data_IF_608303817860
#
_entry.id   IF_608303817860
#
_cell.length_a   1.000
_cell.length_b   1.000
_cell.length_c   1.000
_cell.angle_alpha   90.00
_cell.angle_beta   90.00
_cell.angle_gamma   90.00
#
_symmetry.space_group_name_H-M   'P 1'
#
loop_
_entity.id
_entity.type
_entity.pdbx_description
1 polymer ?
#
# COMPACT_ATOMS: atom_id res chain seq x y z
N UNK A 1 32.63 -3.31 21.88
CA UNK A 1 32.48 -2.00 21.10
C UNK A 1 33.47 -2.24 19.80
N UNK A 2 33.31 -2.67 19.23
CA UNK A 2 33.76 -2.53 17.77
C UNK A 2 32.95 -3.40 16.58
N UNK A 3 31.90 -4.13 16.87
CA UNK A 3 31.43 -4.87 15.68
C UNK A 3 29.58 -5.16 15.83
N UNK A 4 29.37 -3.46 15.83
CA UNK A 4 27.73 -3.50 15.40
C UNK A 4 27.31 -2.60 14.70
N UNK A 5 28.14 -2.29 13.41
CA UNK A 5 28.18 -1.35 12.44
C UNK A 5 27.99 -1.60 11.05
N UNK A 6 27.54 -3.29 11.11
CA UNK A 6 27.42 -3.98 9.76
C UNK A 6 25.98 -4.61 9.38
N UNK A 7 25.22 -4.13 10.33
CA UNK A 7 23.65 -5.21 9.97
C UNK A 7 22.69 -4.34 9.59
N UNK A 8 22.68 -2.98 9.60
CA UNK A 8 21.37 -2.09 9.38
C UNK A 8 21.74 -1.36 8.36
N UNK A 9 20.66 -2.12 7.31
CA UNK A 9 20.50 -1.09 6.77
C UNK A 9 18.81 -1.76 5.77
N UNK A 10 18.38 -2.72 7.03
CA UNK A 10 17.11 -2.91 6.19
C UNK A 10 16.27 -2.86 7.75
N UNK A 11 14.58 -2.59 7.07
CA UNK A 11 13.69 -2.08 8.30
C UNK A 11 13.01 -0.96 9.13
N UNK A 12 13.51 0.26 8.58
CA UNK A 12 13.38 0.98 9.20
C UNK A 12 12.81 2.41 7.87
N UNK A 13 12.81 2.06 6.83
CA UNK A 13 13.11 3.83 6.17
C UNK A 13 11.53 3.01 5.11
N UNK A 14 10.57 2.71 5.13
CA UNK A 14 9.36 2.88 4.24
C UNK A 14 9.11 3.67 3.29
N UNK A 15 9.89 4.89 3.17
CA UNK A 15 9.89 5.97 1.83
C UNK A 15 11.03 6.11 1.46
N UNK A 16 12.30 5.38 2.21
CA UNK A 16 14.24 5.95 1.82
C UNK A 16 14.79 4.90 0.92
N UNK A 17 14.24 3.76 0.72
CA UNK A 17 14.94 2.63 -0.07
C UNK A 17 14.96 2.97 -1.90
N UNK A 18 14.64 3.95 -2.18
CA UNK A 18 14.68 4.53 -3.67
C UNK A 18 15.81 5.35 -4.09
N UNK A 19 16.61 5.65 -3.11
CA UNK A 19 17.35 7.24 -3.41
C UNK A 19 19.05 6.68 -2.65
N UNK A 20 19.50 5.58 -3.18
CA UNK A 20 20.57 5.50 -2.70
C UNK A 20 21.43 4.36 -4.07
N UNK A 21 21.82 5.13 -5.25
CA UNK A 21 22.05 4.00 -6.12
C UNK A 21 22.74 5.38 -7.13
N UNK A 22 24.36 4.87 -7.65
CA UNK A 22 24.66 5.87 -8.78
C UNK A 22 25.08 5.18 -9.98
N UNK A 23 24.78 6.16 -11.30
CA UNK A 23 24.49 5.84 -12.52
C UNK A 23 25.74 4.81 -13.02
N UNK A 24 25.65 4.01 -13.74
CA UNK A 24 26.28 3.45 -14.85
C UNK A 24 25.35 2.97 -15.87
N UNK A 25 25.36 3.09 -17.06
CA UNK A 25 24.99 3.12 -18.27
C UNK A 25 25.69 1.92 -19.09
N UNK A 26 24.26 0.68 -19.39
CA UNK A 26 25.30 -0.06 -20.47
C UNK A 26 24.17 -1.04 -20.62
N UNK A 27 24.35 -1.05 -22.24
CA UNK A 27 23.24 -1.67 -23.42
C UNK A 27 22.77 -3.80 -22.52
N UNK A 28 21.91 -3.76 -22.96
CA UNK A 28 21.30 -5.22 -22.86
C UNK A 28 21.99 -6.64 -21.88
N UNK A 29 21.45 -6.69 -20.46
CA UNK A 29 21.96 -7.54 -20.18
C UNK A 29 20.38 -8.74 -19.29
N UNK A 30 20.23 -10.12 -19.44
CA UNK A 30 19.46 -10.60 -18.56
C UNK A 30 18.89 -10.18 -17.20
N UNK A 31 19.40 -9.05 -16.66
CA UNK A 31 19.97 -8.66 -15.35
C UNK A 31 18.74 -7.73 -14.99
N UNK A 32 17.46 -7.45 -15.80
CA UNK A 32 16.67 -6.70 -15.47
C UNK A 32 15.52 -6.95 -14.96
N UNK A 33 15.74 -8.53 -14.81
CA UNK A 33 13.94 -9.41 -13.99
C UNK A 33 14.16 -8.77 -12.53
N UNK A 34 13.05 -8.49 -12.03
CA UNK A 34 12.93 -8.26 -10.64
C UNK A 34 12.11 -9.08 -10.47
N UNK A 35 12.35 -9.97 -8.90
CA UNK A 35 11.63 -10.88 -7.99
C UNK A 35 12.12 -10.77 -6.62
N UNK A 36 11.25 -11.50 -6.02
CA UNK A 36 11.40 -11.53 -4.57
C UNK A 36 12.49 -13.09 -4.03
N UNK A 37 13.28 -13.06 -2.95
CA UNK A 37 13.82 -14.31 -2.49
C UNK A 37 12.78 -15.05 -1.36
N UNK A 38 12.64 -16.31 -1.78
CA UNK A 38 11.92 -17.04 -1.09
C UNK A 38 12.42 -17.92 -0.35
N UNK A 39 12.26 -18.10 0.94
CA UNK A 39 13.11 -19.31 2.22
C UNK A 39 11.87 -20.23 2.30
N UNK A 40 12.93 -21.74 1.45
CA UNK A 40 12.39 -23.05 1.66
C UNK A 40 13.13 -23.18 2.72
N UNK A 41 12.92 -24.48 3.09
CA UNK A 41 13.26 -25.60 3.73
C UNK A 41 15.10 -25.78 4.05
N UNK A 42 15.77 -25.08 4.47
CA UNK A 42 17.30 -24.80 4.34
C UNK A 42 17.55 -24.83 3.07
N UNK A 43 16.80 -23.72 1.97
CA UNK A 43 17.35 -22.94 1.15
C UNK A 43 16.47 -21.76 0.76
N UNK A 44 17.13 -20.75 -0.07
CA UNK A 44 16.59 -19.66 -0.81
C UNK A 44 16.22 -19.77 -2.35
N UNK A 45 15.10 -19.26 -2.51
CA UNK A 45 14.80 -19.56 -4.08
C UNK A 45 14.55 -18.28 -4.74
N UNK A 46 14.64 -17.46 -5.50
CA UNK A 46 14.24 -16.59 -6.39
C UNK A 46 12.87 -16.89 -6.94
N UNK A 47 11.84 -16.30 -7.38
CA UNK A 47 10.61 -15.78 -7.31
C UNK A 47 10.27 -14.79 -8.41
N UNK A 48 10.20 -15.03 -9.38
CA UNK A 48 10.18 -14.07 -10.82
C UNK A 48 8.30 -13.37 -9.85
N UNK A 49 8.53 -11.66 -10.47
CA UNK A 49 7.25 -11.04 -10.25
C UNK A 49 6.01 -11.61 -10.75
N UNK A 50 6.11 -12.49 -11.97
CA UNK A 50 4.81 -13.16 -12.60
C UNK A 50 4.45 -14.53 -12.28
N UNK A 51 5.22 -14.51 -10.93
CA UNK A 51 5.64 -16.00 -9.99
C UNK A 51 4.93 -15.90 -8.76
N UNK A 52 4.97 -14.36 -8.29
CA UNK A 52 4.07 -13.58 -7.44
C UNK A 52 2.80 -13.97 -7.32
N UNK A 53 1.88 -15.29 -6.75
CA UNK A 53 0.53 -15.24 -6.44
C UNK A 53 0.69 -15.69 -5.33
N UNK A 54 -1.22 -15.82 -4.74
CA UNK A 54 -1.29 -15.76 -3.86
C UNK A 54 -0.85 -17.41 -3.01
N UNK A 55 -0.91 -17.92 -4.34
CA UNK A 55 -0.21 -19.65 -3.33
C UNK A 55 1.03 -19.95 -3.12
N UNK A 56 2.20 -19.07 -4.12
CA UNK A 56 3.44 -19.07 -3.15
C UNK A 56 3.01 -18.53 -2.14
N UNK A 57 2.87 -17.18 -2.02
CA UNK A 57 2.49 -16.25 -0.39
C UNK A 57 1.94 -17.33 0.74
N UNK A 58 1.13 -18.02 0.29
CA UNK A 58 0.84 -18.63 1.41
C UNK A 58 1.05 -19.75 1.75
N UNK A 59 2.27 -20.41 0.98
CA UNK A 59 2.83 -22.39 0.65
C UNK A 59 3.95 -21.64 1.83
N UNK A 60 4.34 -20.18 1.61
CA UNK A 60 5.89 -19.76 2.52
C UNK A 60 5.48 -19.43 3.82
N UNK A 61 4.48 -18.97 4.21
CA UNK A 61 3.70 -18.66 5.10
C UNK A 61 3.44 -19.66 6.39
N UNK A 62 2.96 -20.89 5.75
CA UNK A 62 2.66 -22.06 6.44
C UNK A 62 4.13 -22.45 6.38
N UNK A 63 5.23 -22.58 5.74
CA UNK A 63 6.53 -23.30 6.12
C UNK A 63 7.13 -22.45 7.00
N UNK A 64 7.56 -21.14 7.23
CA UNK A 64 7.75 -20.74 8.17
C UNK A 64 7.42 -20.82 9.28
N UNK A 65 6.10 -20.59 9.51
CA UNK A 65 4.95 -20.63 10.84
C UNK A 65 5.28 -21.78 11.22
N UNK A 66 5.23 -22.67 10.53
CA UNK A 66 5.96 -24.44 11.31
C UNK A 66 7.10 -24.60 11.72
N UNK A 67 7.73 -23.34 11.54
CA UNK A 67 8.91 -23.24 11.98
C UNK A 67 9.44 -22.49 13.23
N UNK A 68 8.15 -21.93 13.76
CA UNK A 68 8.52 -21.05 15.23
C UNK A 68 8.19 -19.71 14.45
N UNK A 69 8.17 -19.12 13.51
CA UNK A 69 8.93 -17.68 13.15
C UNK A 69 7.84 -16.84 13.61
N UNK A 70 8.10 -15.93 13.94
CA UNK A 70 7.27 -14.82 15.00
C UNK A 70 6.93 -13.54 13.70
N UNK A 71 8.30 -13.40 13.06
CA UNK A 71 8.28 -12.62 12.00
C UNK A 71 8.16 -13.61 10.22
N UNK A 72 7.28 -13.22 9.52
CA UNK A 72 6.39 -13.61 8.73
C UNK A 72 6.65 -12.98 7.59
N UNK A 73 7.87 -13.34 6.72
CA UNK A 73 8.49 -12.53 6.23
C UNK A 73 8.20 -13.44 4.10
N UNK A 74 7.03 -13.22 3.56
CA UNK A 74 6.22 -13.93 2.58
C UNK A 74 6.55 -13.37 0.81
N UNK A 75 7.09 -11.89 1.26
CA UNK A 75 6.66 -10.99 0.30
C UNK A 75 5.73 -10.42 0.15
N UNK A 76 4.81 -9.86 1.68
CA UNK A 76 3.54 -9.32 1.71
C UNK A 76 3.64 -7.76 2.11
N UNK A 77 4.85 -6.69 2.92
CA UNK A 77 4.83 -5.71 3.15
C UNK A 77 5.83 -4.95 2.51
N UNK A 78 6.90 -5.05 1.35
CA UNK A 78 7.12 -4.28 0.70
C UNK A 78 8.58 -3.92 1.45
N UNK A 79 9.23 -4.64 2.31
CA UNK A 79 10.35 -4.21 2.59
C UNK A 79 11.85 -5.31 1.91
N UNK A 80 11.31 -6.23 1.23
CA UNK A 80 12.92 -6.63 -0.24
C UNK A 80 12.17 -7.35 -1.32
N UNK A 81 11.48 -6.27 -1.51
CA UNK A 81 10.98 -6.73 -3.26
C UNK A 81 11.85 -6.25 -4.10
N UNK A 82 11.91 -5.96 -5.84
CA UNK A 82 12.43 -6.31 -6.52
C UNK A 82 14.55 -5.78 -6.21
N UNK A 83 14.36 -7.61 -6.44
CA UNK A 83 15.69 -8.01 -6.20
C UNK A 83 15.89 -8.41 -7.72
N UNK A 84 17.43 -7.79 -8.23
CA UNK A 84 17.78 -8.47 -9.90
C UNK A 84 17.99 -10.01 -9.76
N UNK A 85 17.48 -10.65 -10.45
CA UNK A 85 17.89 -12.28 -10.61
C UNK A 85 19.25 -12.22 -11.23
N UNK A 86 19.77 -11.33 -11.83
CA UNK A 86 21.74 -11.29 -11.63
C UNK A 86 22.37 -11.39 -10.59
N UNK A 87 21.67 -10.13 -9.29
CA UNK A 87 21.98 -10.32 -8.06
C UNK A 87 21.66 -11.56 -7.32
N UNK A 88 20.96 -11.93 -7.01
CA UNK A 88 20.28 -13.65 -6.94
C UNK A 88 21.20 -14.45 -7.46
N UNK A 89 21.44 -14.79 -8.38
CA UNK A 89 22.70 -15.67 -9.81
C UNK A 89 23.82 -15.39 -8.91
N UNK A 90 24.30 -14.14 -8.62
CA UNK A 90 25.56 -14.45 -8.06
C UNK A 90 25.75 -14.59 -6.58
N UNK A 91 24.66 -14.69 -5.76
CA UNK A 91 24.39 -14.64 -4.26
C UNK A 91 24.14 -16.43 -4.69
N UNK A 92 23.96 -17.50 -5.60
CA UNK A 92 23.58 -18.78 -6.16
C UNK A 92 24.92 -19.20 -6.09
N UNK A 93 25.62 -18.29 -6.87
CA UNK A 93 27.18 -18.55 -7.40
C UNK A 93 28.42 -18.80 -6.32
N UNK A 94 27.60 -17.96 -5.31
CA UNK A 94 28.57 -17.90 -3.80
C UNK A 94 28.34 -18.33 -2.78
N UNK A 95 27.18 -18.68 -2.62
CA UNK A 95 26.60 -20.28 -1.91
C UNK A 95 25.94 -20.75 -1.87
N UNK A 96 25.97 -21.71 -3.17
CA UNK A 96 25.41 -22.92 -3.66
C UNK A 96 24.59 -23.87 -2.57
N UNK A 97 25.11 -23.86 -1.63
CA UNK A 97 24.53 -24.86 -0.37
C UNK A 97 22.75 -23.92 0.56
N UNK A 98 22.90 -22.53 -0.16
CA UNK A 98 22.25 -21.38 0.48
C UNK A 98 20.77 -21.19 -0.48
N UNK A 99 21.13 -21.35 -2.03
CA UNK A 99 20.65 -20.74 -2.80
C UNK A 99 20.30 -21.52 -3.85
N UNK A 100 19.20 -21.46 -4.44
CA UNK A 100 18.98 -22.85 -5.88
C UNK A 100 19.54 -21.65 -6.71
N UNK A 101 19.80 -22.40 -7.85
CA UNK A 101 19.71 -22.17 -9.28
C UNK A 101 19.02 -21.44 -9.71
N UNK A 102 19.04 -20.58 -11.00
CA UNK A 102 17.35 -19.43 -11.42
C UNK A 102 17.31 -20.51 -12.55
N UNK A 103 15.86 -20.98 -12.93
CA UNK A 103 15.33 -21.76 -14.02
C UNK A 103 15.53 -20.69 -15.30
N UNK A 104 16.23 -21.44 -16.82
CA UNK A 104 16.37 -20.41 -17.11
C UNK A 104 15.07 -20.47 -18.38
N UNK A 105 14.67 -18.76 -18.50
CA UNK A 105 13.59 -18.56 -19.13
C UNK A 105 13.67 -18.49 -20.26
N UNK A 106 13.58 -20.03 -20.91
CA UNK A 106 12.98 -19.81 -22.59
C UNK A 106 11.36 -20.21 -22.48
N UNK A 107 10.82 -19.00 -22.63
CA UNK A 107 9.69 -18.49 -22.82
C UNK A 107 9.52 -16.94 -23.42
N UNK A 108 9.48 -16.89 -24.52
CA UNK A 108 9.77 -15.90 -25.65
C UNK A 108 7.69 -15.22 -25.08
N UNK A 109 7.50 -14.25 -24.93
CA UNK A 109 6.22 -13.53 -24.65
C UNK A 109 5.76 -13.14 -25.77
N UNK A 110 5.26 -13.84 -26.74
CA UNK A 110 3.93 -12.69 -27.69
C UNK A 110 2.81 -12.19 -26.89
N UNK A 111 3.09 -10.60 -27.34
CA UNK A 111 2.13 -10.40 -26.62
C UNK A 111 0.94 -10.45 -27.75
N UNK A 112 -0.35 -10.79 -27.36
CA UNK A 112 -1.85 -10.71 -27.17
C UNK A 112 -2.52 -9.04 -27.17
N UNK A 113 -3.26 -8.99 -28.66
CA UNK A 113 -4.22 -7.74 -28.44
C UNK A 113 -4.89 -7.28 -27.45
N UNK A 114 -5.18 -5.97 -27.24
CA UNK A 114 -5.63 -5.91 -25.72
C UNK A 114 -7.81 -6.28 -26.16
N UNK A 115 -8.28 -7.10 -25.54
CA UNK A 115 -9.16 -7.56 -25.16
C UNK A 115 -10.34 -6.42 -25.69
N UNK A 116 -11.49 -6.00 -26.41
CA UNK A 116 -12.20 -4.98 -26.58
C UNK A 116 -13.50 -4.95 -25.58
N UNK A 117 -13.22 -4.11 -24.91
CA UNK A 117 -14.50 -4.18 -24.07
C UNK A 117 -16.45 -4.62 -25.17
N UNK A 118 -16.94 -4.99 -24.26
CA UNK A 118 -18.17 -5.27 -25.37
C UNK A 118 -19.10 -4.14 -25.27
N UNK A 119 -19.10 -3.48 -26.25
CA UNK A 119 -19.67 -1.77 -26.78
C UNK A 119 -21.14 -1.46 -26.27
N UNK A 120 -21.42 -1.90 -25.12
CA UNK A 120 -23.30 -1.34 -25.04
C UNK A 120 -23.06 -0.65 -23.78
N UNK A 121 -21.99 -0.59 -22.65
CA UNK A 121 -22.26 0.26 -21.40
C UNK A 121 -21.20 1.68 -21.39
N UNK A 122 -20.42 1.88 -22.32
CA UNK A 122 -20.11 3.13 -22.31
C UNK A 122 -20.62 4.80 -22.05
N UNK A 123 -22.31 4.80 -22.69
CA UNK A 123 -23.28 5.79 -22.94
C UNK A 123 -23.69 5.88 -21.13
N UNK A 124 -23.38 5.39 -20.42
CA UNK A 124 -23.48 5.18 -18.43
C UNK A 124 -22.57 5.28 -17.43
N UNK A 125 -21.19 4.70 -17.85
CA UNK A 125 -20.32 4.55 -17.18
C UNK A 125 -19.71 6.36 -16.23
N UNK A 126 -19.25 6.66 -15.57
CA UNK A 126 -18.63 7.60 -14.85
C UNK A 126 -17.27 8.11 -16.44
N UNK A 127 -17.41 8.91 -16.23
CA UNK A 127 -16.06 9.69 -16.94
C UNK A 127 -15.33 10.69 -16.17
N UNK A 128 -14.07 10.64 -16.31
CA UNK A 128 -13.05 11.15 -15.51
C UNK A 128 -12.29 12.26 -16.42
N UNK A 129 -11.79 13.23 -15.74
CA UNK A 129 -10.55 14.36 -16.11
C UNK A 129 -9.11 13.72 -15.77
N UNK A 130 -8.43 13.90 -16.50
CA UNK A 130 -6.84 13.65 -16.22
C UNK A 130 -6.59 14.72 -15.62
N UNK A 131 -5.57 15.21 -14.61
CA UNK A 131 -5.09 16.42 -13.60
C UNK A 131 -3.96 15.90 -13.36
N UNK A 132 -2.56 16.33 -13.57
CA UNK A 132 -0.77 15.93 -13.02
C UNK A 132 -1.04 17.46 -12.18
N UNK A 133 -0.59 16.19 -11.50
CA UNK A 133 -0.04 17.34 -9.83
C UNK A 133 1.09 18.50 -10.12
N UNK A 134 1.95 17.44 -10.81
CA UNK A 134 3.44 17.91 -11.21
C UNK A 134 3.21 19.18 -12.03
N UNK A 135 3.05 18.82 -13.11
CA UNK A 135 2.66 19.43 -14.36
C UNK A 135 2.37 21.06 -13.85
N UNK A 136 1.77 21.37 -12.47
CA UNK A 136 1.40 22.41 -11.94
C UNK A 136 2.03 23.06 -11.00
N UNK A 137 3.43 22.69 -10.41
CA UNK A 137 4.73 23.38 -10.19
C UNK A 137 4.94 24.02 -10.68
N UNK A 138 4.96 25.36 -10.28
CA UNK A 138 6.34 26.80 -10.05
C UNK A 138 7.40 26.38 -9.25
N UNK A 139 8.40 25.74 -9.70
CA UNK A 139 9.89 25.41 -9.21
C UNK A 139 10.61 26.73 -8.85
N UNK A 140 10.65 27.05 -8.02
CA UNK A 140 11.83 28.37 -7.60
C UNK A 140 13.07 28.15 -8.12
N UNK A 141 14.01 28.76 -8.69
CA UNK A 141 15.37 28.46 -9.61
C UNK A 141 16.13 27.72 -8.70
N UNK A 142 16.44 28.25 -7.27
CA UNK A 142 17.49 27.62 -6.46
C UNK A 142 16.90 26.04 -6.29
N UNK A 143 15.98 25.49 -6.33
CA UNK A 143 15.52 24.13 -6.04
C UNK A 143 15.95 23.01 -7.04
N UNK A 144 17.19 22.72 -6.62
CA UNK A 144 17.79 21.58 -7.89
C UNK A 144 16.36 20.16 -8.19
N UNK A 145 15.88 20.01 -7.05
CA UNK A 145 14.75 18.52 -7.35
C UNK A 145 13.73 19.17 -5.95
N UNK A 146 12.83 18.64 -6.58
CA UNK A 146 11.66 18.87 -6.08
C UNK A 146 10.95 18.14 -6.29
N UNK A 147 9.90 17.44 -5.25
CA UNK A 147 8.84 16.04 -5.50
C UNK A 147 8.21 16.31 -4.65
N UNK A 148 6.44 15.72 -4.79
CA UNK A 148 5.58 15.56 -3.70
C UNK A 148 4.92 14.11 -3.93
N UNK A 149 4.42 13.73 -2.89
CA UNK A 149 4.70 12.32 -2.87
C UNK A 149 2.87 12.38 -2.08
N UNK A 150 2.13 12.36 -2.58
CA UNK A 150 0.66 12.26 -2.61
C UNK A 150 0.29 10.87 -1.50
N UNK A 151 -0.12 10.50 -0.64
CA UNK A 151 -0.90 9.61 0.71
C UNK A 151 -2.24 9.62 0.85
N UNK A 152 -3.25 11.14 0.63
CA UNK A 152 -4.59 10.54 0.91
C UNK A 152 -5.28 11.68 0.10
N UNK A 153 -6.71 11.23 -0.11
CA UNK A 153 -7.43 12.40 -0.65
C UNK A 153 -8.65 12.64 0.32
N UNK A 154 -9.05 13.93 0.57
CA UNK A 154 -10.55 13.96 1.20
C UNK A 154 -11.22 13.99 0.13
N UNK A 155 -12.86 14.01 0.51
CA UNK A 155 -14.01 14.45 0.12
C UNK A 155 -14.17 15.62 -0.89
N UNK A 156 -13.25 16.94 -0.05
CA UNK A 156 -12.74 18.46 -0.91
C UNK A 156 -11.69 17.93 -2.23
N UNK A 157 -11.75 17.02 -2.14
CA UNK A 157 -10.32 16.84 -3.46
C UNK A 157 -9.60 17.36 -2.86
N UNK A 158 -9.00 17.78 -1.75
CA UNK A 158 -7.78 18.03 -1.16
C UNK A 158 -6.73 16.63 -1.23
N UNK A 159 -5.09 17.32 -1.95
CA UNK A 159 -3.97 15.65 -1.72
C UNK A 159 -3.29 15.89 -0.80
N UNK A 160 -2.97 15.28 0.26
CA UNK A 160 -2.39 15.42 1.38
C UNK A 160 -1.36 14.70 0.86
N UNK A 161 0.08 15.15 1.44
CA UNK A 161 1.41 14.48 0.87
C UNK A 161 2.56 15.32 1.56
N UNK A 162 3.74 14.66 1.09
CA UNK A 162 4.90 15.06 1.82
C UNK A 162 6.04 15.40 0.75
N UNK A 163 5.74 16.91 0.92
CA UNK A 163 6.73 17.81 -0.24
C UNK A 163 8.34 17.10 0.57
N UNK A 164 9.72 17.31 -0.77
CA UNK A 164 10.58 17.03 -0.35
C UNK A 164 11.43 18.58 -1.04
N UNK A 165 12.37 18.89 -0.38
CA UNK A 165 13.08 19.93 -0.83
C UNK A 165 14.65 19.59 -0.69
N UNK A 166 14.78 19.18 -2.12
CA UNK A 166 16.58 18.55 -2.15
C UNK A 166 17.60 19.62 -2.11
N UNK A 167 18.23 20.09 -1.18
CA UNK A 167 19.66 20.85 -1.09
C UNK A 167 20.62 19.61 -1.04
N UNK A 168 21.04 20.09 -2.33
CA UNK A 168 22.74 19.52 -2.39
C UNK A 168 23.62 20.66 -1.59
N UNK A 169 24.64 19.92 -0.80
CA UNK A 169 25.67 20.12 -0.20
C UNK A 169 26.59 19.06 0.03
N UNK A 170 27.33 18.87 -1.15
CA UNK A 170 28.76 17.77 -0.98
C UNK A 170 28.89 18.17 0.46
N UNK A 171 29.62 17.10 0.98
CA UNK A 171 29.34 15.66 1.01
C UNK A 171 27.89 15.22 1.67
N UNK A 172 27.21 15.63 1.72
CA UNK A 172 25.45 15.06 2.41
C UNK A 172 24.64 16.18 1.76
N UNK A 173 23.31 15.16 1.31
CA UNK A 173 22.52 15.35 1.21
C UNK A 173 21.03 15.74 2.07
N UNK A 174 21.02 16.86 2.10
CA UNK A 174 19.78 17.01 3.15
C UNK A 174 18.62 17.33 2.07
N UNK A 175 17.56 16.28 2.31
CA UNK A 175 16.15 16.73 2.41
C UNK A 175 15.54 16.97 3.11
N UNK A 176 14.90 18.04 3.16
CA UNK A 176 13.83 19.11 3.90
C UNK A 176 12.58 18.28 3.63
N UNK A 177 12.15 17.55 4.66
CA UNK A 177 10.33 16.89 4.42
C UNK A 177 9.36 18.11 4.91
N UNK A 178 8.55 18.04 4.37
CA UNK A 178 7.05 19.23 4.56
C UNK A 178 5.98 18.44 4.01
N UNK A 179 4.88 18.71 5.15
CA UNK A 179 3.36 18.23 4.75
C UNK A 179 3.39 19.01 3.62
N UNK A 180 2.11 18.62 2.38
CA UNK A 180 2.02 20.07 1.68
C UNK A 180 0.68 18.96 1.02
N UNK A 181 -0.31 20.29 0.36
CA UNK A 181 -1.63 20.03 0.14
C UNK A 181 -1.81 20.51 -1.49
N UNK A 182 -2.33 19.28 -1.92
CA UNK A 182 -2.18 19.74 -3.24
C UNK A 182 -3.86 20.32 -3.56
N UNK A 183 -3.96 21.37 -4.02
CA UNK A 183 -5.65 21.56 -4.09
C UNK A 183 -6.19 22.88 -5.66
N UNK A 184 -6.89 22.60 -6.07
CA UNK A 184 -6.93 23.32 -7.17
C UNK A 184 -5.92 23.67 -8.46
N UNK A 185 -5.15 22.59 -8.85
CA UNK A 185 -3.90 22.72 -9.42
C UNK A 185 -2.53 23.55 -8.82
N UNK A 186 -2.68 23.83 -7.51
CA UNK A 186 -1.51 23.77 -6.87
C UNK A 186 -0.76 23.10 -5.47
N UNK A 187 0.19 22.94 -5.37
CA UNK A 187 0.86 22.16 -4.44
C UNK A 187 1.01 23.72 -3.33
N UNK A 188 0.25 23.48 -2.07
CA UNK A 188 1.31 24.19 -1.26
C UNK A 188 1.43 23.62 0.13
N UNK A 189 2.61 24.11 0.23
CA UNK A 189 3.95 23.47 1.22
C UNK A 189 3.50 24.20 1.89
N UNK A 190 3.45 23.34 3.48
CA UNK A 190 3.04 23.37 4.59
C UNK A 190 4.61 24.18 5.78
N UNK A 191 5.27 25.74 5.51
CA UNK A 191 6.03 25.42 6.03
C UNK A 191 6.57 25.14 7.29
N UNK A 192 5.43 25.00 8.87
CA UNK A 192 5.59 25.01 9.75
C UNK A 192 5.13 23.27 9.86
N UNK A 193 5.45 22.29 8.95
CA UNK A 193 5.93 21.44 9.19
C UNK A 193 7.03 20.53 8.71
N UNK A 194 8.45 21.32 8.37
CA UNK A 194 9.57 21.58 8.14
C UNK A 194 9.74 19.68 9.52
N UNK A 195 10.93 18.72 8.81
CA UNK A 195 10.89 17.72 9.05
C UNK A 195 10.09 16.33 9.33
N UNK A 196 8.73 16.96 8.85
CA UNK A 196 7.48 15.83 8.41
C UNK A 196 7.36 14.83 7.77
N UNK A 197 7.02 13.79 7.82
CA UNK A 197 6.66 13.27 6.81
C UNK A 197 4.85 12.32 7.26
N UNK A 198 4.55 12.35 6.20
CA UNK A 198 2.92 12.18 5.76
C UNK A 198 3.00 10.98 5.51
N UNK A 199 1.74 10.02 6.77
CA UNK A 199 1.43 8.72 6.01
C UNK A 199 -0.09 8.51 6.23
N UNK A 200 -0.48 9.25 6.42
CA UNK A 200 -2.20 9.56 6.37
C UNK A 200 -2.49 10.97 6.71
N UNK A 201 -3.79 11.32 5.74
CA UNK A 201 -4.86 12.47 6.32
C UNK A 201 -6.24 12.42 6.34
N UNK A 202 -6.86 13.07 7.53
CA UNK A 202 -8.34 12.85 7.45
C UNK A 202 -8.97 14.01 7.01
N UNK A 203 -10.50 14.43 6.53
CA UNK A 203 -11.22 14.77 6.22
C UNK A 203 -11.22 16.87 6.48
N UNK A 204 -10.37 16.17 8.05
CA UNK A 204 -10.58 17.81 9.03
C UNK A 204 -8.56 18.80 8.42
N UNK A 205 -8.21 18.03 7.94
CA UNK A 205 -7.11 18.46 7.03
C UNK A 205 -5.75 17.63 8.33
N UNK A 206 -6.22 17.52 9.43
CA UNK A 206 -5.03 16.24 10.31
C UNK A 206 -4.38 15.49 9.46
N UNK A 207 -2.76 15.90 9.86
CA UNK A 207 -2.20 14.82 8.87
C UNK A 207 -1.13 13.91 10.02
N UNK A 208 -1.46 12.37 10.15
CA UNK A 208 -0.75 11.88 10.52
C UNK A 208 0.77 11.11 9.97
N UNK A 209 1.46 11.09 11.04
CA UNK A 209 3.01 10.81 10.04
C UNK A 209 3.84 10.41 11.04
N UNK A 210 5.43 10.76 10.62
CA UNK A 210 6.33 10.77 11.74
C UNK A 210 7.23 12.11 11.77
N UNK A 211 8.32 12.22 12.72
CA UNK A 211 9.56 12.90 12.51
C UNK A 211 10.95 11.65 12.57
N UNK A 212 11.86 12.02 12.33
CA UNK A 212 13.00 11.47 12.33
C UNK A 212 13.11 12.20 13.59
N UNK A 213 13.68 10.81 14.94
CA UNK A 213 14.61 11.58 15.71
C UNK A 213 16.10 11.50 16.29
N UNK A 214 16.36 10.54 15.24
CA UNK A 214 18.12 9.61 14.53
C UNK A 214 17.99 9.70 13.48
N UNK A 215 18.92 10.41 13.13
CA UNK A 215 19.49 10.18 11.24
C UNK A 215 20.56 9.08 11.01
N UNK A 216 21.34 8.77 11.83
CA UNK A 216 22.16 7.60 11.77
C UNK A 216 21.28 6.38 11.61
N UNK A 217 20.36 6.09 12.62
CA UNK A 217 19.90 4.97 12.80
C UNK A 217 18.30 4.73 11.94
N UNK A 218 18.02 6.30 11.06
CA UNK A 218 16.71 6.34 11.03
C UNK A 218 14.98 5.99 12.04
N UNK A 219 15.43 6.25 13.05
CA UNK A 219 14.39 6.26 14.41
C UNK A 219 13.69 7.43 14.14
N UNK A 220 12.52 7.23 14.50
CA UNK A 220 11.61 8.22 14.35
C UNK A 220 10.27 8.43 15.19
N UNK A 221 9.76 9.21 15.30
CA UNK A 221 8.80 9.82 16.72
C UNK A 221 7.41 10.06 15.73
N UNK A 222 5.75 9.11 16.36
CA UNK A 222 4.63 9.42 15.82
C UNK A 222 4.61 10.79 16.54
N UNK A 223 4.11 11.44 14.99
CA UNK A 223 3.29 12.97 15.19
C UNK A 223 2.33 13.33 14.53
N UNK A 224 0.97 14.01 14.80
CA UNK A 224 0.27 14.86 13.90
C UNK A 224 0.58 16.16 13.59
N UNK A 225 0.16 16.57 12.72
CA UNK A 225 0.24 18.13 11.89
C UNK A 225 -1.25 19.03 11.91
N UNK A 226 -1.72 19.69 12.32
CA UNK A 226 -2.88 20.32 12.25
C UNK A 226 -3.18 21.65 11.16
N UNK A 227 -2.44 21.85 10.47
CA UNK A 227 -1.53 23.10 9.77
C UNK A 227 -1.07 24.13 10.42
N UNK A 228 -0.73 24.11 11.64
CA UNK A 228 -0.26 25.33 12.66
C UNK A 228 1.11 24.57 13.07
N UNK A 229 1.33 23.25 14.10
CA UNK A 229 2.92 22.74 14.32
C UNK A 229 2.27 21.50 13.90
N UNK A 230 3.56 20.84 14.52
CA UNK A 230 4.45 19.13 14.40
C UNK A 230 4.14 18.87 15.93
N UNK A 231 2.98 18.37 16.22
CA UNK A 231 2.53 17.83 17.78
C UNK A 231 3.05 16.29 17.67
N UNK A 232 4.15 16.14 18.17
CA UNK A 232 4.91 14.63 19.06
C UNK A 232 3.82 13.63 19.78
N UNK A 233 3.41 12.73 19.15
CA UNK A 233 2.48 11.78 20.17
C UNK A 233 3.78 10.83 20.90
N UNK A 234 3.35 11.09 22.26
CA UNK A 234 4.13 10.64 23.49
C UNK A 234 4.56 9.14 23.01
N UNK A 235 5.74 8.88 23.49
CA UNK A 235 6.07 7.53 23.26
C UNK A 235 5.87 6.56 24.30
N UNK A 236 5.45 5.38 23.92
CA UNK A 236 5.27 4.06 24.88
C UNK A 236 6.47 4.00 25.62
N UNK A 237 6.49 3.10 26.68
CA UNK A 237 7.84 2.87 27.63
C UNK A 237 8.91 1.68 26.41
N UNK A 238 9.83 2.55 26.55
CA UNK A 238 10.75 1.74 26.04
C UNK A 238 11.02 1.46 24.53
N UNK A 239 9.76 2.20 24.25
CA UNK A 239 9.91 2.39 22.44
C UNK A 239 11.27 3.55 21.69
N UNK A 240 11.46 2.84 21.07
CA UNK A 240 12.91 3.96 20.20
C UNK A 240 12.40 4.03 18.76
N UNK A 241 11.54 3.97 18.22
CA UNK A 241 10.66 4.27 16.95
C UNK A 241 9.44 4.08 16.98
N UNK A 242 8.63 5.10 16.32
CA UNK A 242 7.24 5.24 16.10
C UNK A 242 6.55 6.34 14.58
N UNK A 243 5.74 6.04 14.44
CA UNK A 243 4.72 6.05 13.19
C UNK A 243 3.22 5.78 13.68
N UNK A 244 2.92 7.49 12.80
CA UNK A 244 1.28 7.15 12.82
C UNK A 244 0.64 5.91 11.50
N UNK A 245 0.18 5.17 11.40
CA UNK A 245 -0.57 4.43 10.64
C UNK A 245 -1.71 4.36 9.96
N UNK A 246 -2.59 4.33 10.89
CA UNK A 246 -4.17 5.18 10.34
C UNK A 246 -4.47 6.13 11.18
N UNK A 247 -5.41 7.27 10.81
CA UNK A 247 -6.22 8.14 11.43
C UNK A 247 -7.22 8.76 10.96
N UNK A 248 -8.36 8.69 11.74
CA UNK A 248 -9.78 8.84 11.36
C UNK A 248 -10.11 10.36 11.50
N UNK A 249 -11.56 10.96 11.10
CA UNK A 249 -11.41 12.63 10.85
C UNK A 249 -11.91 12.76 12.68
N UNK A 250 -12.10 12.14 13.60
CA UNK A 250 -12.45 12.56 15.08
C UNK A 250 -10.79 12.95 15.47
N UNK A 251 -9.74 12.84 14.88
CA UNK A 251 -8.68 12.95 15.32
C UNK A 251 -7.73 11.40 15.80
N UNK A 252 -8.32 10.06 16.20
CA UNK A 252 -7.95 9.16 16.63
C UNK A 252 -7.09 8.63 15.73
N UNK A 253 -5.80 8.38 16.70
CA UNK A 253 -4.59 7.99 15.18
C UNK A 253 -4.05 6.30 16.36
N UNK A 254 -3.78 5.55 15.08
CA UNK A 254 -3.41 4.11 15.64
C UNK A 254 -2.01 4.44 15.35
N UNK A 255 -0.70 3.86 15.98
CA UNK A 255 0.57 3.99 15.76
C UNK A 255 1.29 2.64 16.16
N UNK A 256 2.34 2.48 15.52
CA UNK A 256 2.76 1.36 15.11
C UNK A 256 4.10 1.78 15.97
N UNK A 257 4.87 1.56 17.10
CA UNK A 257 5.33 1.31 18.17
C UNK A 257 6.85 0.12 17.78
N UNK A 258 7.84 0.70 18.13
CA UNK A 258 8.59 -0.36 17.98
C UNK A 258 9.88 -0.11 19.74
N UNK A 259 10.54 -0.73 19.68
CA UNK A 259 11.08 -1.02 21.33
C UNK A 259 12.68 -1.56 20.83
N UNK A 260 13.23 -1.13 22.04
CA UNK A 260 15.02 -1.62 21.53
C UNK A 260 15.39 -3.04 21.11
N UNK A 261 14.05 -3.90 21.41
CA UNK A 261 14.50 -5.49 21.29
C UNK A 261 13.94 -5.74 19.71
N UNK A 262 13.30 -4.55 19.55
CA UNK A 262 12.39 -4.76 17.26
C UNK A 262 11.08 -5.19 17.59
N UNK A 263 10.68 -5.28 18.62
CA UNK A 263 9.40 -6.26 19.35
C UNK A 263 8.40 -4.43 18.64
N UNK A 264 7.21 -5.28 17.55
CA UNK A 264 6.68 -4.15 17.60
C UNK A 264 4.96 -4.11 18.26
N UNK A 265 4.61 -2.82 18.65
CA UNK A 265 3.41 -2.71 19.56
C UNK A 265 2.55 -2.08 19.16
N UNK A 266 1.05 -2.29 18.52
CA UNK A 266 0.40 -0.95 18.30
C UNK A 266 -0.38 -0.98 19.55
N UNK A 267 -0.68 0.92 19.28
CA UNK A 267 -1.53 1.79 20.15
C UNK A 267 -2.19 2.87 19.96
N UNK A 268 -3.43 3.03 20.69
CA UNK A 268 -4.54 4.20 20.30
C UNK A 268 -3.73 5.41 20.56
N UNK A 269 -3.71 6.31 19.82
CA UNK A 269 -3.65 7.60 20.27
C UNK A 269 -4.85 8.25 20.27
N UNK A 270 -5.73 8.97 21.24
CA UNK A 270 -6.72 9.71 21.82
C UNK A 270 -6.11 10.78 22.88
N UNK A 271 -7.38 11.97 22.61
CA UNK A 271 -6.95 13.00 23.74
C UNK A 271 -5.82 13.57 24.38
N UNK A 272 -4.77 12.88 23.39
CA UNK A 272 -3.31 13.22 24.53
C UNK A 272 -2.87 12.23 24.89
N UNK A 273 -3.41 11.33 24.96
CA UNK A 273 -2.84 9.80 25.73
C UNK A 273 -2.77 8.98 24.71
N UNK A 274 -1.92 7.87 25.12
CA UNK A 274 -1.58 6.83 24.00
C UNK A 274 -1.54 5.26 24.88
N UNK A 275 -2.52 4.72 24.40
CA UNK A 275 -2.84 3.42 25.11
C UNK A 275 -2.17 2.48 24.43
N UNK A 276 -1.79 1.13 24.41
CA UNK A 276 -1.40 0.17 23.81
C UNK A 276 -2.77 -0.76 23.40
N UNK A 277 -2.90 -1.85 22.40
CA UNK A 277 -3.64 -2.44 21.80
C UNK A 277 -3.85 -3.77 22.36
N UNK A 278 -4.86 -4.45 22.22
CA UNK A 278 -5.43 -5.81 23.03
C UNK A 278 -6.42 -6.38 22.13
N UNK A 279 -5.76 -6.99 20.88
CA UNK A 279 -6.85 -7.88 19.72
C UNK A 279 -7.79 -8.94 20.53
N UNK A 280 -6.80 -9.91 21.92
CA UNK A 280 -7.45 -10.77 22.81
C UNK A 280 -6.38 -11.82 22.16
N UNK A 281 -6.81 -12.95 23.64
CA UNK A 281 -5.90 -14.05 23.74
C UNK A 281 -5.35 -14.84 22.50
N UNK A 282 -6.23 -15.09 21.29
CA UNK A 282 -6.63 -15.57 20.38
C UNK A 282 -5.75 -15.17 19.26
N UNK A 283 -5.33 -13.54 19.01
CA UNK A 283 -4.97 -12.76 18.02
C UNK A 283 -3.32 -12.74 18.59
N UNK A 284 -2.48 -12.63 18.38
CA UNK A 284 -1.48 -12.86 18.62
C UNK A 284 -0.76 -11.96 17.02
N UNK A 285 -1.35 -11.54 16.40
CA UNK A 285 -0.67 -11.17 15.31
C UNK A 285 -2.00 -10.87 14.44
N UNK A 286 -1.29 -8.89 13.85
CA UNK A 286 -2.71 -8.18 13.13
C UNK A 286 -2.09 -7.25 11.78
N UNK A 287 -2.46 -7.35 11.13
CA UNK A 287 -1.75 -6.18 10.33
C UNK A 287 -2.92 -5.20 9.74
N UNK A 288 -3.35 -4.00 10.56
CA UNK A 288 -4.25 -3.27 10.63
C UNK A 288 -4.48 -2.73 8.94
N UNK A 289 -5.25 -2.64 8.59
CA UNK A 289 -5.89 -2.43 7.39
C UNK A 289 -6.96 -1.13 7.20
N UNK A 290 -7.87 -0.58 8.04
CA UNK A 290 -8.37 0.59 8.55
C UNK A 290 -9.03 0.64 9.43
N UNK A 291 -9.60 2.22 9.36
CA UNK A 291 -10.09 2.58 10.50
C UNK A 291 -11.32 3.81 10.38
N UNK A 292 -12.40 3.37 11.01
CA UNK A 292 -13.91 4.50 10.95
C UNK A 292 -13.20 5.38 11.58
N UNK A 293 -14.73 6.20 11.25
CA UNK A 293 -14.78 8.01 12.25
C UNK A 293 -15.54 6.97 14.02
N UNK A 294 -15.96 5.90 13.94
CA UNK A 294 -16.55 5.31 15.04
C UNK A 294 -14.96 4.88 15.66
N UNK A 295 -13.80 4.99 15.37
CA UNK A 295 -12.99 4.45 15.82
C UNK A 295 -12.81 2.56 15.60
N UNK A 296 -13.80 1.71 15.06
CA UNK A 296 -13.26 0.79 14.80
C UNK A 296 -12.40 0.46 13.71
N UNK A 297 -11.36 -0.94 14.28
CA UNK A 297 -10.26 -0.89 13.41
C UNK A 297 -10.41 -2.04 12.94
N UNK A 298 -10.13 -2.59 11.87
CA UNK A 298 -10.21 -4.02 10.91
C UNK A 298 -8.72 -3.91 10.31
N UNK A 299 -8.40 -5.14 9.86
CA UNK A 299 -7.38 -5.67 9.39
C UNK A 299 -7.71 -6.97 9.22
N UNK A 300 -6.41 -7.64 8.92
CA UNK A 300 -6.23 -9.97 8.75
C UNK A 300 -5.00 -9.97 9.66
N UNK A 301 -5.87 -10.85 10.15
CA UNK A 301 -5.04 -11.73 11.22
C UNK A 301 -4.65 -13.02 11.00
N UNK A 302 -4.27 -14.03 11.57
CA UNK A 302 -3.82 -15.30 10.99
C UNK A 302 -4.19 -16.19 12.14
N UNK A 303 -5.10 -17.37 12.00
CA UNK A 303 -4.99 -17.93 13.71
C UNK A 303 -4.67 -19.35 13.02
N UNK A 304 -3.94 -20.06 13.57
CA UNK A 304 -2.91 -21.37 13.53
C UNK A 304 -4.77 -22.21 13.75
N UNK A 305 -4.47 -23.19 12.57
CA UNK A 305 -5.73 -24.29 12.24
C UNK A 305 -6.87 -23.65 11.55
N UNK A 306 -7.15 -22.43 11.76
CA UNK A 306 -8.24 -21.79 11.13
C UNK A 306 -7.86 -21.42 9.96
N UNK A 307 -6.27 -20.78 9.58
CA UNK A 307 -5.80 -19.94 8.18
C UNK A 307 -5.66 -18.10 8.59
N UNK A 308 -6.16 -17.47 7.33
CA UNK A 308 -6.18 -15.85 7.69
C UNK A 308 -7.50 -15.81 7.73
N UNK A 309 -8.00 -14.63 8.51
CA UNK A 309 -9.07 -14.25 8.96
C UNK A 309 -9.35 -12.52 9.21
N UNK A 310 -10.27 -11.82 8.33
CA UNK A 310 -10.71 -10.45 8.43
C UNK A 310 -10.71 -10.75 9.59
N UNK A 311 -10.82 -9.31 10.36
CA UNK A 311 -11.18 -8.77 11.75
C UNK A 311 -12.23 -7.66 12.00
N UNK A 312 -12.76 -6.84 12.76
CA UNK A 312 -13.43 -6.24 13.39
C UNK A 312 -12.94 -6.03 14.89
N UNK A 313 -12.34 -4.84 15.36
CA UNK A 313 -12.08 -4.45 16.44
C UNK A 313 -12.93 -3.34 17.25
N UNK A 314 -13.18 -3.33 18.15
CA UNK A 314 -13.88 -2.10 18.67
C UNK A 314 -13.08 -1.55 20.53
N UNK A 315 -12.16 -0.72 20.07
CA UNK A 315 -11.17 -0.44 21.27
C UNK A 315 -11.99 0.05 22.70
N UNK A 316 -13.17 0.02 22.28
CA UNK A 316 -13.88 0.92 23.54
C UNK A 316 -14.41 -0.60 24.54
N UNK A 317 -14.66 -1.01 23.93
CA UNK A 317 -15.12 -2.71 24.41
C UNK A 317 -14.21 -3.55 23.94
N UNK A 318 -12.51 -3.07 23.66
CA UNK A 318 -11.70 -4.26 23.64
C UNK A 318 -12.17 -5.94 23.62
N UNK A 319 -13.59 -5.87 22.28
CA UNK A 319 -14.15 -7.17 21.46
C UNK A 319 -13.55 -7.32 20.03
N UNK A 320 -12.91 -8.38 20.08
CA UNK A 320 -12.34 -8.48 18.05
C UNK A 320 -13.34 -10.01 17.66
N UNK A 321 -13.24 -9.23 16.78
CA UNK A 321 -14.89 -9.81 16.14
C UNK A 321 -14.51 -10.47 14.15
N UNK A 322 -13.99 -11.75 14.63
CA UNK A 322 -13.46 -12.78 13.42
C UNK A 322 -15.01 -12.35 12.23
N UNK A 323 -14.27 -11.78 10.84
CA UNK A 323 -14.83 -11.93 9.94
C UNK A 323 -14.71 -13.09 8.84
N UNK A 324 -15.07 -14.34 9.00
CA UNK A 324 -15.17 -15.41 8.55
C UNK A 324 -15.57 -15.06 6.83
N UNK A 325 -14.70 -16.30 5.92
CA UNK A 325 -15.20 -16.29 4.85
C UNK A 325 -16.29 -17.25 4.76
N UNK A 326 -16.81 -17.11 3.09
CA UNK A 326 -17.49 -17.96 2.77
C UNK A 326 -17.68 -19.27 3.31
N UNK A 327 -18.44 -20.72 3.40
CA UNK A 327 -18.26 -21.63 3.87
C UNK A 327 -17.84 -22.63 3.31
N UNK A 328 -17.37 -22.30 1.64
CA UNK A 328 -16.43 -23.15 0.93
C UNK A 328 -15.29 -22.86 0.55
N UNK A 329 -14.86 -21.60 1.86
CA UNK A 329 -13.17 -21.31 1.22
C UNK A 329 -12.74 -20.90 3.01
N UNK A 330 -11.02 -21.33 2.16
CA UNK A 330 -10.72 -21.43 3.65
C UNK A 330 -10.11 -19.55 4.31
N UNK A 331 -9.92 -18.71 3.44
CA UNK A 331 -9.31 -17.47 3.91
C UNK A 331 -10.16 -16.45 3.60
N UNK A 332 -10.19 -15.54 4.84
CA UNK A 332 -10.77 -14.39 4.53
C UNK A 332 -9.27 -13.02 4.44
N UNK A 333 -9.25 -11.90 4.20
CA UNK A 333 -8.53 -10.60 3.64
C UNK A 333 -10.13 -9.50 4.31
N UNK A 334 -9.53 -8.81 5.42
CA UNK A 334 -9.83 -7.70 4.77
C UNK A 334 -9.26 -6.57 4.73
N UNK A 335 -9.27 -5.70 3.86
CA UNK A 335 -8.75 -4.48 3.38
C UNK A 335 -8.80 -2.81 3.78
N UNK A 336 -10.01 -2.98 4.04
CA UNK A 336 -10.54 -1.37 4.45
C UNK A 336 -12.07 -1.51 5.27
N UNK A 337 -12.20 -0.39 6.03
CA UNK A 337 -13.50 -0.02 6.51
C UNK A 337 -14.46 1.43 6.03
N UNK A 338 -15.53 1.38 5.82
CA UNK A 338 -16.09 2.61 5.48
C UNK A 338 -16.97 3.03 6.72
N UNK A 339 -17.45 4.44 6.69
CA UNK A 339 -18.31 4.91 7.96
C UNK A 339 -19.35 4.72 8.51
N UNK A 340 -19.85 3.78 7.31
CA UNK A 340 -21.01 2.71 7.52
C UNK A 340 -20.86 1.19 8.52
N UNK A 341 -19.80 1.21 8.75
CA UNK A 341 -18.77 0.03 9.40
C UNK A 341 -18.72 -1.23 8.34
N UNK A 342 -19.38 -0.95 6.99
CA UNK A 342 -18.83 -2.11 5.97
C UNK A 342 -17.36 -2.38 6.08
N UNK A 343 -16.81 -3.82 5.59
CA UNK A 343 -15.75 -4.17 5.40
C UNK A 343 -15.35 -4.46 4.40
N UNK A 344 -14.59 -4.10 3.39
CA UNK A 344 -14.23 -4.47 2.31
C UNK A 344 -13.09 -5.67 2.41
N UNK A 345 -13.01 -6.99 1.22
CA UNK A 345 -12.26 -7.58 1.36
C UNK A 345 -12.26 -8.65 0.68
N UNK A 346 -11.91 -10.16 0.66
CA UNK A 346 -11.85 -11.36 -0.48
C UNK A 346 -11.84 -12.31 0.84
N UNK A 347 -12.98 -13.58 0.44
CA UNK A 347 -13.20 -14.31 0.86
C UNK A 347 -12.51 -15.47 -0.02
N UNK A 348 -11.99 -16.68 -0.46
CA UNK A 348 -11.11 -17.24 -1.20
C UNK A 348 -10.23 -18.38 -0.98
N UNK A 349 -9.77 -18.68 -1.72
CA UNK A 349 -8.96 -20.30 -2.03
C UNK A 349 -7.82 -19.81 -2.77
N UNK A 350 -6.69 -19.37 -1.81
CA UNK A 350 -5.65 -19.38 -2.57
C UNK A 350 -4.94 -19.93 -3.43
N UNK A 351 -4.64 -19.11 -4.39
CA UNK A 351 -4.08 -19.32 -6.19
C UNK A 351 -5.67 -20.13 -7.62
N UNK A 352 -6.85 -19.86 -6.44
CA UNK A 352 -7.75 -20.28 -7.48
C UNK A 352 -8.75 -19.50 -7.96
N UNK A 353 -9.91 -19.38 -7.02
CA UNK A 353 -11.23 -18.47 -6.98
C UNK A 353 -11.05 -17.44 -6.04
N UNK A 354 -11.29 -16.06 -6.09
CA UNK A 354 -11.14 -15.22 -5.21
C UNK A 354 -12.47 -14.21 -4.94
N UNK A 355 -13.29 -14.18 -4.03
CA UNK A 355 -14.88 -13.81 -3.89
C UNK A 355 -14.24 -12.32 -3.36
N UNK A 356 -14.12 -11.39 -4.42
CA UNK A 356 -14.34 -10.08 -3.58
C UNK A 356 -15.77 -9.22 -3.33
N UNK A 357 -15.81 -8.94 -2.18
CA UNK A 357 -17.36 -8.29 -1.42
C UNK A 357 -17.06 -7.58 -0.44
N UNK A 358 -18.27 -7.58 0.48
CA UNK A 358 -18.57 -6.62 1.58
C UNK A 358 -18.93 -7.08 2.56
N UNK A 359 -18.40 -7.43 3.83
CA UNK A 359 -18.76 -7.95 5.32
C UNK A 359 -19.83 -6.47 5.69
N UNK A 360 -21.07 -6.91 6.19
CA UNK A 360 -21.48 -5.83 6.78
C UNK A 360 -21.50 -5.74 8.40
N UNK A 361 -22.09 -5.20 9.14
CA UNK A 361 -21.98 -4.66 10.47
C UNK A 361 -22.13 -6.07 11.48
N UNK A 362 -22.87 -7.40 10.65
CA UNK A 362 -22.98 -8.46 11.49
C UNK A 362 -22.09 -9.52 10.98
N UNK A 363 -21.23 -9.07 10.34
CA UNK A 363 -20.20 -10.50 9.56
C UNK A 363 -20.75 -10.65 8.53
N UNK A 364 -21.98 -10.77 7.62
CA UNK A 364 -22.23 -11.44 6.85
C UNK A 364 -21.34 -10.94 5.62
N UNK A 365 -20.71 -11.71 4.49
CA UNK A 365 -20.60 -11.83 3.57
C UNK A 365 -21.35 -11.60 2.33
N UNK A 366 -20.55 -10.77 1.65
CA UNK A 366 -21.87 -10.16 0.50
C UNK A 366 -20.71 -10.27 -0.78
N UNK A 367 -20.92 -10.88 -2.01
CA UNK A 367 -19.63 -11.01 -2.85
C UNK A 367 -20.11 -9.85 -4.10
N UNK A 368 -19.62 -9.24 -4.10
CA UNK A 368 -19.75 -8.37 -5.41
C UNK A 368 -19.38 -8.95 -7.39
N UNK A 369 -18.22 -9.60 -6.83
CA UNK A 369 -17.81 -10.46 -8.17
C UNK A 369 -16.62 -11.16 -7.96
N UNK A 370 -16.62 -11.93 -8.67
CA UNK A 370 -15.82 -13.31 -8.20
C UNK A 370 -14.57 -13.38 -9.62
N UNK A 371 -13.24 -13.21 -8.81
CA UNK A 371 -12.21 -12.90 -9.90
C UNK A 371 -11.52 -14.62 -9.77
N UNK A 372 -10.43 -14.57 -11.08
CA UNK A 372 -10.06 -16.22 -11.56
C UNK A 372 -11.01 -16.94 -11.85
N UNK A 373 -11.95 -16.47 -12.39
CA UNK A 373 -12.70 -16.80 -13.71
C UNK A 373 -12.58 -16.46 -14.98
N UNK A 374 -13.58 -17.02 -16.27
CA UNK A 374 -13.26 -16.83 -16.90
C UNK A 374 -13.78 -15.00 -17.56
N UNK A 375 -14.74 -15.14 -16.87
CA UNK A 375 -15.13 -13.34 -16.92
C UNK A 375 -14.76 -12.68 -16.58
N UNK A 376 -13.87 -12.90 -15.05
CA UNK A 376 -12.96 -11.96 -14.38
C UNK A 376 -11.39 -12.92 -14.10
N UNK A 377 -11.00 -12.92 -15.34
CA UNK A 377 -9.46 -13.79 -15.09
C UNK A 377 -8.61 -13.15 -14.27
N UNK A 378 -8.76 -12.20 -14.03
CA UNK A 378 -7.16 -11.41 -12.92
C UNK A 378 -7.26 -11.78 -11.91
N UNK A 379 -6.27 -11.69 -11.24
CA UNK A 379 -6.32 -11.31 -9.64
C UNK A 379 -5.76 -10.15 -8.79
N UNK A 380 -6.63 -9.96 -7.84
CA UNK A 380 -5.83 -8.51 -7.82
C UNK A 380 -5.87 -8.72 -5.87
N UNK A 381 -4.58 -7.88 -5.39
CA UNK A 381 -4.31 -8.28 -4.22
C UNK A 381 -4.09 -6.59 -2.89
N UNK A 382 -4.55 -5.53 -4.30
CA UNK A 382 -5.36 -3.93 -2.96
C UNK A 382 -6.21 -3.84 -4.06
N UNK A 383 -6.93 -3.46 -3.10
CA UNK A 383 -7.97 -2.73 -2.74
C UNK A 383 -8.67 -1.41 -2.17
N UNK A 384 -9.23 -0.29 -2.54
CA UNK A 384 -9.46 0.57 -1.83
C UNK A 384 -11.20 0.67 -2.17
N UNK A 385 -12.15 1.27 -0.89
CA UNK A 385 -13.27 1.78 -1.87
C UNK A 385 -13.21 3.21 -0.65
N UNK A 386 -14.62 3.86 -1.19
CA UNK A 386 -15.15 5.04 -0.52
C UNK A 386 -16.33 4.65 0.07
N UNK A 387 -16.98 5.36 1.40
CA UNK A 387 -17.92 5.60 1.82
C UNK A 387 -19.06 5.12 0.52
N UNK A 388 -19.40 4.81 -0.66
CA UNK A 388 -20.28 4.87 -1.15
C UNK A 388 -19.92 3.08 -1.97
N UNK A 389 -19.41 2.27 -1.17
CA UNK A 389 -19.12 0.91 -1.23
C UNK A 389 -18.07 0.77 -2.93
N UNK A 390 -17.94 1.87 -3.59
CA UNK A 390 -17.61 1.67 -4.96
C UNK A 390 -16.03 1.50 -4.42
N UNK A 391 -15.63 0.34 -5.08
CA UNK A 391 -14.49 -0.39 -4.84
C UNK A 391 -13.51 -0.04 -6.17
N UNK A 392 -12.22 0.14 -5.78
CA UNK A 392 -11.06 0.62 -6.78
C UNK A 392 -10.44 -0.79 -6.30
N UNK A 393 -9.91 -1.05 -7.27
CA UNK A 393 -8.42 -2.29 -7.89
C UNK A 393 -7.52 -1.49 -8.33
N UNK A 394 -6.38 -1.37 -7.26
CA UNK A 394 -5.27 -0.35 -7.35
C UNK A 394 -3.71 -1.13 -7.77
N UNK A 395 -4.20 -2.74 -7.97
CA UNK A 395 -2.68 -3.73 -8.26
C UNK A 395 -3.32 -4.94 -8.59
N UNK A 396 -3.03 -5.88 -10.00
CA UNK A 396 -3.35 -6.95 -10.57
C UNK A 396 -2.38 -7.23 -10.67
N UNK A 397 -2.20 -8.67 -9.84
CA UNK A 397 -1.23 -9.26 -9.96
C UNK A 397 -0.83 -10.75 -10.92
N UNK A 398 -2.05 -11.16 -11.69
CA UNK A 398 -1.69 -11.88 -12.63
C UNK A 398 -3.59 -11.55 -13.59
N UNK A 399 -3.32 -12.29 -14.83
CA UNK A 399 -2.44 -12.48 -15.21
C UNK A 399 -1.37 -11.46 -16.10
N UNK A 400 -0.01 -11.86 -16.32
CA UNK A 400 0.50 -10.85 -16.39
C UNK A 400 0.74 -9.38 -17.83
N UNK A 401 -0.44 -9.51 -18.54
CA UNK A 401 -0.94 -8.66 -19.20
C UNK A 401 -2.05 -7.83 -18.97
N UNK A 402 -2.38 -8.19 -18.01
CA UNK A 402 -3.39 -7.87 -16.74
C UNK A 402 -3.15 -6.41 -15.74
N UNK A 403 -1.76 -6.29 -15.43
CA UNK A 403 -0.59 -5.81 -14.23
C UNK A 403 -0.89 -4.69 -14.17
N UNK A 404 -0.86 -3.59 -15.99
CA UNK A 404 -0.84 -2.12 -15.63
C UNK A 404 -2.29 -1.75 -15.85
N UNK A 405 -3.44 -2.18 -15.72
CA UNK A 405 -4.40 -2.00 -15.63
C UNK A 405 -5.61 -2.18 -14.15
N UNK A 406 -5.89 -0.74 -13.84
CA UNK A 406 -6.39 -0.67 -12.67
C UNK A 406 -8.29 -0.75 -13.28
N UNK A 407 -9.01 -1.40 -12.19
CA UNK A 407 -10.55 -0.96 -12.22
C UNK A 407 -11.58 -0.61 -11.26
N UNK A 408 -12.38 0.20 -11.97
CA UNK A 408 -13.62 0.58 -10.86
C UNK A 408 -14.51 -0.55 -10.87
N UNK A 409 -15.01 -0.78 -9.81
CA UNK A 409 -16.12 -1.35 -9.53
C UNK A 409 -17.46 -0.25 -9.02
N UNK A 410 -18.31 0.03 -9.82
CA UNK A 410 -18.86 1.03 -9.29
C UNK A 410 -20.53 0.22 -8.16
N UNK A 411 -20.50 -1.17 -8.43
CA UNK A 411 -21.38 -1.44 -7.86
C UNK A 411 -21.30 -3.30 -8.45
N UNK A 412 -21.93 -4.30 -7.87
CA UNK A 412 -21.89 -5.58 -7.77
C UNK A 412 -22.01 -6.08 -9.03
N UNK A 413 -21.61 -6.99 -9.22
CA UNK A 413 -21.43 -7.28 -10.97
C UNK A 413 -21.21 -6.55 -12.32
N UNK A 414 -20.55 -5.31 -11.76
CA UNK A 414 -19.47 -4.09 -12.92
C UNK A 414 -18.49 -3.85 -12.55
N UNK A 415 -17.64 -4.53 -13.23
CA UNK A 415 -16.07 -3.75 -13.76
C UNK A 415 -15.65 -3.00 -14.86
N UNK A 416 -14.98 -1.83 -13.96
CA UNK A 416 -14.79 -1.19 -15.75
C UNK A 416 -13.58 -0.83 -16.08
N UNK A 417 -12.78 -1.10 -16.37
CA UNK A 417 -11.14 -0.49 -17.01
C UNK A 417 -11.14 0.86 -16.72
N UNK A 418 -10.40 1.43 -15.94
CA UNK A 418 -10.01 2.96 -15.36
C UNK A 418 -10.08 3.65 -16.81
N UNK A 419 -8.52 2.96 -17.02
CA UNK A 419 -8.01 3.52 -18.72
C UNK A 419 -8.77 3.97 -19.35
N UNK A 420 -9.96 3.16 -19.44
CA UNK A 420 -11.18 3.45 -20.69
C UNK A 420 -12.51 4.50 -19.83
N UNK A 421 -12.32 4.78 -18.74
CA UNK A 421 -13.00 5.83 -17.97
C UNK A 421 -12.65 7.74 -18.59
N UNK A 422 -11.05 7.10 -18.51
CA UNK A 422 -10.22 8.84 -18.42
C UNK A 422 -10.44 9.48 -20.34
N UNK A 423 -10.93 10.43 -19.91
CA UNK A 423 -11.50 11.22 -21.31
C UNK A 423 -9.81 12.03 -21.64
N UNK A 424 -9.63 12.11 -23.00
CA UNK A 424 -8.51 12.38 -23.71
C UNK A 424 -6.84 11.45 -23.43
N UNK A 425 -7.43 10.86 -22.73
CA UNK A 425 -5.92 9.96 -22.03
C UNK A 425 -4.60 9.63 -23.23
N UNK A 426 -3.72 9.57 -22.83
CA UNK A 426 -2.85 8.96 -23.56
C UNK A 426 -2.75 7.45 -24.17
N UNK A 427 -2.92 6.45 -24.46
CA UNK A 427 -3.36 5.07 -25.11
C UNK A 427 -2.33 4.57 -24.58
N UNK A 428 -1.80 4.85 -24.10
CA UNK A 428 -0.45 4.18 -23.57
C UNK A 428 -0.18 4.34 -21.83
N UNK A 429 -1.36 5.24 -21.28
CA UNK A 429 -1.30 5.74 -19.93
C UNK A 429 -1.41 4.67 -19.14
N UNK A 430 -0.31 3.91 -18.82
CA UNK A 430 -0.58 3.05 -17.10
C UNK A 430 -1.02 3.80 -16.02
N UNK A 431 -2.20 3.54 -15.11
CA UNK A 431 -2.64 4.34 -14.06
C UNK A 431 -2.49 3.09 -12.55
N UNK A 432 -2.23 3.88 -11.72
CA UNK A 432 -1.72 3.33 -10.22
C UNK A 432 -2.14 3.96 -9.48
N UNK A 433 -3.82 4.12 -9.17
CA UNK A 433 -4.34 4.31 -8.53
C UNK A 433 -3.99 3.92 -6.47
N UNK A 434 -4.02 4.70 -5.97
CA UNK A 434 -3.77 5.07 -4.66
C UNK A 434 -4.94 5.03 -3.52
N UNK A 435 -5.85 5.85 -4.30
CA UNK A 435 -7.31 5.98 -3.64
C UNK A 435 -8.27 6.71 -3.95
N UNK A 436 -9.46 6.75 -3.33
CA UNK A 436 -10.89 6.97 -3.75
C UNK A 436 -11.66 8.09 -2.86
N UNK A 437 -11.95 8.87 -3.42
CA UNK A 437 -13.04 9.70 -2.28
C UNK A 437 -14.38 9.74 -2.37
N UNK A 438 -15.18 9.77 -1.56
CA UNK A 438 -16.63 9.88 -1.43
C UNK A 438 -17.86 10.71 -3.03
N UNK A 439 -17.19 11.12 -3.37
CA UNK A 439 -17.44 12.14 -4.54
C UNK A 439 -16.66 10.76 -5.86
N UNK A 440 -16.19 9.81 -5.48
CA UNK A 440 -15.27 9.22 -6.22
C UNK A 440 -14.46 9.63 -7.32
N UNK A 441 -13.39 10.63 -6.90
CA UNK A 441 -12.19 10.83 -7.44
C UNK A 441 -10.98 10.20 -7.20
N UNK A 442 -10.32 9.91 -7.94
CA UNK A 442 -9.18 8.80 -7.51
C UNK A 442 -7.58 9.56 -7.46
N UNK A 443 -6.57 9.56 -7.03
CA UNK A 443 -5.55 9.97 -6.60
C UNK A 443 -4.60 8.90 -7.69
N UNK A 444 -3.62 9.00 -7.87
CA UNK A 444 -2.57 8.04 -7.78
C UNK A 444 -1.22 8.62 -8.12
N UNK A 445 -0.36 7.84 -9.40
CA UNK A 445 0.97 7.83 -10.34
C UNK A 445 0.38 7.38 -12.02
N UNK A 446 0.89 8.11 -12.61
CA UNK A 446 1.10 7.17 -14.22
C UNK A 446 2.53 6.93 -13.95
N UNK A 447 2.48 5.84 -15.45
CA UNK A 447 3.79 6.10 -15.83
C UNK A 447 4.52 4.54 -15.47
N UNK A 448 5.57 4.29 -16.16
CA UNK A 448 6.44 2.90 -15.79
C UNK A 448 6.70 3.35 -14.10
N UNK A 449 7.09 2.09 -13.30
CA UNK A 449 7.90 2.14 -11.56
C UNK A 449 9.88 2.49 -12.19
N UNK A 450 9.93 3.06 -12.88
CA UNK A 450 11.32 3.45 -13.04
C UNK A 450 11.81 5.27 -12.79
N UNK A 451 12.35 5.49 -11.88
CA UNK A 451 13.03 6.51 -11.44
C UNK A 451 12.92 7.88 -11.72
N UNK A 452 12.72 8.78 -10.42
CA UNK A 452 12.70 10.21 -10.25
C UNK A 452 11.44 11.21 -11.22
N UNK A 453 10.89 10.75 -11.76
CA UNK A 453 9.56 11.41 -12.29
C UNK A 453 8.59 11.03 -11.81
N UNK A 454 7.90 10.30 -11.09
CA UNK A 454 6.14 10.16 -11.17
C UNK A 454 5.21 11.18 -10.94
N UNK A 455 4.67 11.03 -12.61
CA UNK A 455 3.92 11.85 -12.88
C UNK A 455 2.57 11.34 -11.82
N UNK A 456 2.33 12.23 -10.75
CA UNK A 456 1.21 11.98 -9.75
C UNK A 456 -0.13 12.88 -10.67
N UNK A 457 -1.19 11.77 -10.20
CA UNK A 457 -2.46 12.44 -10.89
C UNK A 457 -3.80 12.58 -9.98
N UNK A 458 -4.60 13.78 -10.54
CA UNK A 458 -5.72 13.14 -10.01
C UNK A 458 -6.66 13.02 -11.29
N UNK A 459 -7.66 12.12 -11.33
CA UNK A 459 -8.66 11.90 -11.75
C UNK A 459 -10.03 12.01 -11.13
N UNK A 460 -10.78 13.48 -11.92
CA UNK A 460 -11.34 14.76 -11.30
C UNK A 460 -12.93 13.85 -12.05
N UNK A 461 -14.06 13.15 -11.52
CA UNK A 461 -15.16 12.82 -12.26
C UNK A 461 -15.73 13.68 -12.24
N UNK A 462 -16.29 14.00 -14.14
CA UNK A 462 -17.00 14.80 -14.48
C UNK A 462 -18.30 14.45 -15.15
N UNK A 463 -18.62 13.13 -15.13
CA UNK A 463 -20.20 12.77 -15.27
C UNK A 463 -20.82 11.88 -14.54
N UNK A 464 -21.93 12.26 -14.34
CA UNK A 464 -23.00 11.21 -13.40
C UNK A 464 -23.39 10.04 -14.46
N UNK A 465 -22.96 9.05 -14.30
CA UNK A 465 -23.48 8.22 -15.13
C UNK A 465 -24.67 7.38 -14.21
N UNK A 466 -25.94 8.23 -13.83
CA UNK A 466 -27.18 8.27 -13.67
C UNK A 466 -28.09 8.77 -14.24
N UNK A 467 -29.08 8.18 -14.70
CA UNK A 467 -30.42 9.40 -14.81
C UNK A 467 -31.46 8.22 -13.70
N UNK A 468 -31.46 9.43 -13.00
CA UNK A 468 -33.35 9.46 -12.10
C UNK A 468 -33.45 8.38 -11.36
#
# INVERSE_FOLDING_TARGET
MKNIKQRFVIAVGGILAALLLPLEVALADPGKEMGCILREQGSLKFVRGDQLDRQTIMKTINAQRLQGAKVIDPCLTGQVNNIPASVYAKLAEKHPEKFQPLENSNQGIVLPEKAATTGAALGIAPQYLHVGILETLTIPPEFLFVSFFPIAITNESRIYGTFFEYLEFEPSFIFNSYAAIFEQGTVNVLQKSKGFFANRANEGGTIGGFVITDLENFFTQAALFDGNEVQLIPRLPGEISSQVILLNDPGVAMILSLDENFNERLALYKNGEVSPLDFGPDISFTTPSGMNNQGIIVGTTFIDGLGFRGFRFDPRTNLTMLLEPLPTEPDSWAMGINNRGNVLGYSFVGGAIERIGVWNAQGKFHTYFVEGTPEFPTISNRLRFNDNNEILITFVTRPVNERNNSYLIPKPGVRLNLADLVVNAPADLALFPSGINNHGNIFGHAGPFFFFHLDYFLLERIGLGGTK
#
